data_IF_993437043709
#
_entry.id   IF_993437043709
#
_cell.length_a   1.000
_cell.length_b   1.000
_cell.length_c   1.000
_cell.angle_alpha   90.00
_cell.angle_beta   90.00
_cell.angle_gamma   90.00
#
_symmetry.space_group_name_H-M   'P 1'
#
loop_
_entity.id
_entity.type
_entity.pdbx_description
1 polymer ?
#
# COMPACT_ATOMS: atom_id res chain seq x y z
N UNK A 1 -5.64 31.71 0.73
CA UNK A 1 -4.84 30.96 0.57
C UNK A 1 -4.40 29.59 0.99
N UNK A 2 -5.04 28.77 1.22
CA UNK A 2 -5.80 27.57 2.30
C UNK A 2 -4.22 26.89 1.57
N UNK A 3 -3.36 26.15 2.63
CA UNK A 3 -2.72 25.08 1.60
C UNK A 3 -3.47 23.80 2.55
N UNK A 4 -3.50 23.50 1.17
CA UNK A 4 -4.11 22.08 1.03
C UNK A 4 -3.36 21.16 1.79
N UNK A 5 -2.89 20.97 3.23
CA UNK A 5 -2.05 19.98 3.53
C UNK A 5 -2.70 18.42 3.44
N UNK A 6 -3.00 18.04 1.81
CA UNK A 6 -3.16 16.82 1.40
C UNK A 6 -1.95 15.91 1.46
N UNK A 7 -1.79 16.02 2.45
CA UNK A 7 -0.53 14.79 3.15
C UNK A 7 -0.89 13.83 4.37
N UNK A 8 -1.72 13.57 3.93
CA UNK A 8 -2.01 12.52 5.15
C UNK A 8 -1.60 11.33 4.71
N UNK A 9 -1.40 11.21 3.20
CA UNK A 9 -0.01 9.95 2.68
C UNK A 9 1.07 10.29 2.35
N UNK A 10 1.44 11.61 3.26
CA UNK A 10 2.67 11.95 2.98
C UNK A 10 4.06 10.98 3.07
N UNK A 11 5.02 9.61 2.71
CA UNK A 11 5.15 8.95 3.05
C UNK A 11 6.73 9.33 4.20
N UNK A 12 6.94 10.88 3.78
CA UNK A 12 7.88 11.65 4.54
C UNK A 12 7.39 12.13 5.83
N UNK A 13 7.03 11.78 6.72
CA UNK A 13 7.72 12.65 7.63
C UNK A 13 8.69 13.01 8.42
N UNK A 14 9.10 14.58 7.83
CA UNK A 14 10.47 14.93 7.57
C UNK A 14 11.80 14.76 8.59
N UNK A 15 12.31 14.20 8.88
CA UNK A 15 13.06 13.73 9.74
C UNK A 15 13.65 12.36 10.24
N UNK A 16 12.64 11.15 9.76
CA UNK A 16 12.56 10.21 10.21
C UNK A 16 12.96 9.09 8.89
N UNK A 17 13.93 7.91 9.09
CA UNK A 17 14.31 7.14 8.26
C UNK A 17 13.29 6.21 7.49
N UNK A 18 12.98 6.50 5.93
CA UNK A 18 12.18 5.00 5.68
C UNK A 18 12.12 3.83 6.07
N UNK A 19 11.03 3.21 6.28
CA UNK A 19 10.42 1.97 6.46
C UNK A 19 10.52 1.22 6.27
N UNK A 20 10.72 0.11 5.30
CA UNK A 20 10.30 -0.85 4.53
C UNK A 20 8.53 -0.96 4.94
N UNK A 21 8.10 -1.82 3.59
CA UNK A 21 6.89 -2.45 3.83
C UNK A 21 7.21 -3.78 4.03
N UNK A 22 6.60 -3.87 5.37
CA UNK A 22 6.43 -5.12 5.96
C UNK A 22 5.73 -5.90 5.44
N UNK A 23 4.13 -6.19 4.68
CA UNK A 23 3.02 -7.27 4.04
C UNK A 23 2.40 -7.16 4.96
N UNK A 24 2.47 -5.95 5.66
CA UNK A 24 0.66 -6.01 6.92
C UNK A 24 -0.86 -6.33 6.06
N UNK A 25 -0.67 -5.48 5.19
CA UNK A 25 -1.99 -5.67 4.11
C UNK A 25 -2.96 -4.71 4.74
N UNK A 26 -2.65 -3.74 5.39
CA UNK A 26 -3.54 -2.59 6.25
C UNK A 26 -3.65 -1.86 4.96
N UNK A 27 -3.15 -1.08 4.11
CA UNK A 27 -3.16 -0.12 3.32
C UNK A 27 -4.15 -0.70 2.07
N UNK A 28 -4.16 -1.82 1.80
CA UNK A 28 -4.62 -2.82 0.91
C UNK A 28 -6.25 -3.73 1.21
N UNK A 29 -6.30 -3.70 2.88
CA UNK A 29 -7.31 -4.05 3.02
C UNK A 29 -8.53 -2.82 3.97
N UNK A 30 -7.75 -1.81 4.39
CA UNK A 30 -8.40 -0.71 5.04
C UNK A 30 -9.25 0.32 3.56
N UNK A 31 -8.03 1.17 2.64
CA UNK A 31 -8.18 2.00 1.80
C UNK A 31 -7.09 1.40 0.08
N UNK A 32 -7.72 0.43 -0.79
CA UNK A 32 -7.30 0.11 -1.61
C UNK A 32 -7.23 1.09 -2.47
N UNK A 33 -6.05 0.72 -3.16
CA UNK A 33 -5.37 2.09 -4.01
C UNK A 33 -5.80 2.06 -5.09
N UNK A 34 -5.66 3.54 -6.20
CA UNK A 34 -5.97 4.15 -7.15
C UNK A 34 -5.61 3.12 -8.49
N UNK A 35 -4.48 2.23 -8.65
CA UNK A 35 -4.08 1.42 -9.01
C UNK A 35 -4.80 0.60 -9.30
N UNK A 36 -4.68 -0.26 -7.87
CA UNK A 36 -6.01 -1.28 -8.38
C UNK A 36 -7.07 -1.26 -8.59
N UNK A 37 -7.53 -0.06 -8.41
CA UNK A 37 -9.16 0.55 -8.95
C UNK A 37 -8.93 0.63 -10.45
N UNK A 38 -8.16 1.29 -11.37
CA UNK A 38 -8.00 1.18 -12.45
C UNK A 38 -7.78 -0.08 -13.32
N UNK A 39 -6.75 -1.27 -12.51
CA UNK A 39 -6.60 -2.57 -12.54
C UNK A 39 -7.88 -4.01 -13.03
N UNK A 40 -9.10 -3.20 -11.76
CA UNK A 40 -10.09 -4.13 -11.13
C UNK A 40 -11.59 -3.31 -10.89
N UNK A 41 -11.25 -2.22 -11.54
CA UNK A 41 -12.94 -1.35 -10.29
C UNK A 41 -12.59 -1.53 -9.02
N UNK A 42 -13.53 -0.32 -8.52
CA UNK A 42 -13.64 -0.64 -7.08
C UNK A 42 -14.30 -1.75 -6.43
N UNK A 43 -13.35 -2.17 -5.49
CA UNK A 43 -13.62 -3.15 -4.53
C UNK A 43 -13.35 -3.04 -3.12
N UNK A 44 -14.11 -3.73 -1.96
CA UNK A 44 -13.50 -3.24 -0.52
C UNK A 44 -12.69 -3.49 -0.01
N UNK A 45 -11.78 -4.86 -0.53
CA UNK A 45 -10.73 -5.30 -0.60
C UNK A 45 -9.86 -5.56 -1.76
N UNK A 46 -8.32 -5.22 -2.20
CA UNK A 46 -7.86 -5.25 -3.55
C UNK A 46 -7.79 -6.59 -4.06
N UNK A 47 -8.33 -7.06 -5.09
CA UNK A 47 -7.82 -8.16 -5.75
C UNK A 47 -6.77 -9.05 -5.50
N UNK A 48 -5.39 -8.02 -6.02
CA UNK A 48 -4.33 -8.39 -5.98
C UNK A 48 -3.70 -8.47 -4.99
N UNK A 49 -4.59 -8.48 -3.01
CA UNK A 49 -3.78 -8.59 -2.27
C UNK A 49 -3.59 -10.27 -2.32
N UNK A 50 -2.29 -10.78 -2.31
CA UNK A 50 -2.24 -12.44 -1.70
C UNK A 50 -1.22 -12.66 -0.64
N UNK A 51 -1.66 -13.31 0.35
CA UNK A 51 -1.32 -13.65 1.62
C UNK A 51 0.03 -15.04 1.33
N UNK A 52 1.09 -15.07 1.52
CA UNK A 52 1.80 -15.86 1.03
C UNK A 52 2.43 -16.93 2.19
N UNK A 53 1.50 -17.25 2.95
CA UNK A 53 1.64 -17.55 4.69
C UNK A 53 2.80 -16.88 5.60
N UNK A 54 3.13 -16.26 5.31
CA UNK A 54 4.12 -15.17 6.43
C UNK A 54 4.08 -13.77 5.94
N UNK A 55 3.20 -12.93 4.85
CA UNK A 55 3.05 -11.63 4.44
C UNK A 55 2.34 -11.86 3.17
N UNK A 56 1.38 -10.16 3.43
CA UNK A 56 0.69 -9.56 1.89
C UNK A 56 1.78 -9.61 1.28
N UNK A 57 1.20 -9.73 0.09
CA UNK A 57 2.44 -9.22 -1.06
C UNK A 57 1.09 -8.55 -2.12
N UNK A 58 1.34 -7.74 -3.12
CA UNK A 58 0.56 -6.79 -4.19
C UNK A 58 1.46 -8.00 -5.39
N UNK A 59 0.12 -8.54 -6.10
CA UNK A 59 0.00 -9.63 -7.38
C UNK A 59 0.64 -8.63 -8.63
N UNK A 60 -0.02 -6.90 -8.45
CA UNK A 60 0.06 -5.61 -9.72
C UNK A 60 1.86 -5.33 -9.56
N UNK A 61 2.56 -5.79 -8.55
CA UNK A 61 4.14 -5.58 -8.61
C UNK A 61 4.63 -6.79 -8.57
N UNK A 62 4.19 -7.83 -8.19
CA UNK A 62 5.22 -9.17 -8.67
C UNK A 62 4.66 -9.70 -10.25
N UNK A 63 3.57 -9.30 -10.93
CA UNK A 63 3.04 -9.85 -12.21
C UNK A 63 2.14 -8.40 -13.01
N UNK A 64 2.82 -7.59 -13.18
CA UNK A 64 2.67 -6.50 -13.93
C UNK A 64 2.11 -6.43 -15.09
N UNK A 65 0.62 -5.63 -15.12
CA UNK A 65 -0.08 -5.74 -16.14
C UNK A 65 0.23 -4.89 -17.52
N UNK A 66 0.20 -5.33 -18.86
CA UNK A 66 0.41 -4.26 -19.68
C UNK A 66 -0.61 -3.27 -19.88
N UNK A 67 -0.04 -1.64 -19.74
CA UNK A 67 -0.74 -0.62 -19.50
C UNK A 67 -1.08 -0.33 -18.18
N UNK A 68 -0.79 -0.88 -17.22
CA UNK A 68 -0.80 -0.15 -15.80
C UNK A 68 0.13 0.12 -14.89
N UNK A 69 -0.20 1.96 -15.09
CA UNK A 69 1.18 2.77 -14.47
C UNK A 69 1.15 2.45 -13.04
N UNK A 70 2.35 1.82 -12.83
CA UNK A 70 2.79 1.28 -11.32
C UNK A 70 3.68 2.22 -10.44
N UNK A 71 3.68 3.76 -10.88
CA UNK A 71 4.33 4.93 -10.28
C UNK A 71 3.89 4.96 -9.29
N UNK A 72 2.19 5.48 -8.75
CA UNK A 72 1.77 5.69 -7.56
C UNK A 72 1.98 4.93 -6.21
N UNK A 73 2.40 3.57 -6.80
CA UNK A 73 2.43 2.29 -5.85
C UNK A 73 4.04 3.26 -5.36
N UNK A 74 4.67 3.89 -5.65
CA UNK A 74 5.71 4.13 -4.55
C UNK A 74 6.48 3.03 -4.04
N UNK A 75 6.97 2.04 -4.67
CA UNK A 75 7.44 0.87 -4.49
C UNK A 75 9.24 0.97 -4.38
N UNK A 76 9.56 0.79 -3.04
CA UNK A 76 11.15 0.80 -2.26
C UNK A 76 10.64 2.57 -1.66
N UNK A 77 10.04 3.26 -1.53
CA UNK A 77 9.93 4.56 -1.51
C UNK A 77 9.55 4.63 0.55
N UNK A 78 9.13 3.30 0.80
CA UNK A 78 8.74 3.40 2.21
C UNK A 78 7.35 3.19 2.81
N UNK A 79 6.67 2.73 3.78
CA UNK A 79 5.86 2.92 4.32
C UNK A 79 4.78 4.02 4.77
N UNK A 80 3.54 4.25 3.46
CA UNK A 80 2.76 5.47 4.16
C UNK A 80 1.78 5.17 5.20
N UNK A 81 2.27 3.75 5.58
CA UNK A 81 1.23 3.61 7.08
C UNK A 81 1.93 3.28 7.84
N UNK A 82 3.33 4.26 8.53
CA UNK A 82 4.57 4.06 9.35
C UNK A 82 3.88 3.32 10.77
N UNK A 83 2.61 4.24 11.58
CA UNK A 83 2.33 3.89 13.02
C UNK A 83 0.98 3.10 12.68
N UNK A 84 1.06 1.96 11.94
CA UNK A 84 -0.12 1.42 12.01
C UNK A 84 0.35 0.37 12.74
N UNK A 85 -0.59 -0.16 14.13
CA UNK A 85 0.12 -1.56 14.84
C UNK A 85 0.16 -2.81 14.08
N UNK A 86 -0.24 -2.60 13.12
CA UNK A 86 -0.33 -4.18 12.25
C UNK A 86 1.21 -4.32 11.14
N UNK A 87 1.67 -3.58 11.67
CA UNK A 87 3.19 -3.35 11.23
C UNK A 87 4.29 -4.30 12.37
N UNK A 88 3.40 -4.50 13.39
CA UNK A 88 3.47 -5.83 14.28
C UNK A 88 3.25 -6.91 14.84
N UNK A 89 2.49 -6.92 14.00
CA UNK A 89 1.52 -8.06 14.15
C UNK A 89 0.88 -8.51 13.04
N UNK A 90 1.92 -8.98 11.97
CA UNK A 90 2.12 -9.34 9.95
C UNK A 90 0.96 -10.94 10.68
N UNK A 91 -0.38 -10.70 9.86
CA UNK A 91 -1.06 -12.24 10.24
C UNK A 91 -1.94 -12.24 9.28
N UNK A 92 -2.51 -12.94 8.52
CA UNK A 92 -3.92 -13.04 7.83
C UNK A 92 -4.66 -12.46 8.10
N UNK A 93 -5.59 -11.63 7.57
CA UNK A 93 -6.77 -10.89 7.86
C UNK A 93 -7.78 -11.38 6.79
N UNK A 94 -8.27 -12.27 6.25
CA UNK A 94 -8.59 -13.18 4.97
C UNK A 94 -8.30 -12.53 4.10
#
# INVERSE_FOLDING_TARGET
MTVFDDDFFSPREPGLPPLSCVGCGWCCLDNPCEVSQAAFGYARRCPALKWTGARYVCDLVIHPRPGVDLTPLFVGQGCCARHNAWRDDVRERG
#
